data_IF_642693942601
#
_entry.id   IF_642693942601
#
_cell.length_a   1.000
_cell.length_b   1.000
_cell.length_c   1.000
_cell.angle_alpha   90.00
_cell.angle_beta   90.00
_cell.angle_gamma   90.00
#
_symmetry.space_group_name_H-M   'P 1'
#
loop_
_entity.id
_entity.type
_entity.pdbx_description
1 polymer ?
#
# COMPACT_ATOMS: atom_id res chain seq x y z
N UNK A 1 27.91 -11.48 -6.86
CA UNK A 1 27.57 -10.72 -5.65
C UNK A 1 26.23 -10.04 -5.17
N UNK A 2 25.72 -10.33 -4.39
CA UNK A 2 24.67 -9.92 -4.32
C UNK A 2 24.12 -8.60 -3.65
N UNK A 3 23.10 -7.90 -4.48
CA UNK A 3 22.56 -6.37 -4.14
C UNK A 3 21.71 -6.46 -2.92
N UNK A 4 22.16 -6.27 -1.87
CA UNK A 4 21.17 -5.51 -0.90
C UNK A 4 20.46 -4.78 -0.83
N UNK A 5 19.56 -4.67 -1.02
CA UNK A 5 18.47 -3.92 -0.43
C UNK A 5 18.47 -2.96 0.49
N UNK A 6 18.69 -1.87 0.89
CA UNK A 6 18.55 -1.25 2.46
C UNK A 6 17.44 -1.66 2.75
N UNK A 7 17.37 -1.89 3.97
CA UNK A 7 15.77 -2.12 4.90
C UNK A 7 15.49 -1.10 4.93
N UNK A 8 13.91 -0.66 4.66
CA UNK A 8 13.62 1.05 4.67
C UNK A 8 12.64 1.21 6.69
N UNK A 9 12.10 1.61 6.72
CA UNK A 9 11.37 1.73 8.09
C UNK A 9 10.41 2.12 7.40
N UNK A 10 9.20 1.45 8.30
CA UNK A 10 7.72 2.38 8.60
C UNK A 10 7.35 3.34 9.13
N UNK A 11 6.45 3.35 8.97
CA UNK A 11 5.67 4.90 9.59
C UNK A 11 5.36 4.69 11.73
N UNK A 12 5.89 3.64 11.87
CA UNK A 12 6.38 3.74 13.47
C UNK A 12 7.61 3.71 14.00
N UNK A 13 8.58 3.90 12.92
CA UNK A 13 9.85 4.36 13.08
C UNK A 13 10.76 2.62 13.25
N UNK A 14 10.09 1.82 12.68
CA UNK A 14 10.39 0.41 13.30
C UNK A 14 11.54 -0.35 11.38
N UNK A 15 11.99 -1.43 11.56
CA UNK A 15 11.86 -2.04 10.22
C UNK A 15 10.68 -2.71 9.39
N UNK A 16 10.22 -1.97 8.33
CA UNK A 16 9.08 -2.26 7.70
C UNK A 16 9.07 -3.67 7.37
N UNK A 17 8.08 -3.89 7.75
CA UNK A 17 7.57 -5.51 7.39
C UNK A 17 7.22 -5.84 6.09
N UNK A 18 6.95 -7.27 5.74
CA UNK A 18 6.49 -7.42 4.36
C UNK A 18 5.05 -7.51 4.31
N UNK A 19 4.74 -6.90 3.33
CA UNK A 19 3.28 -6.43 3.04
C UNK A 19 2.30 -7.71 2.11
N UNK A 20 2.76 -8.36 1.55
CA UNK A 20 2.32 -9.49 0.78
C UNK A 20 3.00 -10.06 -0.26
N UNK A 21 2.67 -11.47 -0.43
CA UNK A 21 3.87 -12.22 -1.43
C UNK A 21 2.39 -12.96 -2.50
N UNK A 22 1.46 -13.04 -2.31
CA UNK A 22 0.43 -13.30 -3.14
C UNK A 22 -1.19 -12.71 -2.98
N UNK A 23 -1.69 -11.55 -3.20
CA UNK A 23 -0.32 -11.51 -4.50
C UNK A 23 0.49 -10.44 -4.68
N UNK A 24 1.78 -10.52 -5.12
CA UNK A 24 3.14 -10.18 -4.72
C UNK A 24 2.84 -8.64 -5.09
N UNK A 25 2.71 -8.05 -4.19
CA UNK A 25 3.25 -6.36 -4.56
C UNK A 25 4.07 -5.89 -4.34
N UNK A 26 4.43 -4.41 -4.14
CA UNK A 26 5.39 -3.45 -3.87
C UNK A 26 5.74 -2.89 -5.40
N UNK A 27 6.23 -1.71 -5.58
CA UNK A 27 7.17 -1.02 -6.08
C UNK A 27 8.58 -2.01 -6.92
N UNK A 28 9.16 -2.72 -6.11
CA UNK A 28 10.23 -3.59 -6.71
C UNK A 28 9.54 -5.03 -6.73
N UNK A 29 8.43 -5.06 -6.31
CA UNK A 29 7.65 -6.52 -6.19
C UNK A 29 8.30 -7.50 -5.64
N UNK A 30 8.53 -7.17 -4.58
CA UNK A 30 9.68 -7.82 -3.41
C UNK A 30 8.63 -8.10 -2.39
N UNK A 31 7.46 -8.17 -2.36
CA UNK A 31 6.66 -8.47 -1.17
C UNK A 31 5.91 -6.86 0.09
N UNK A 32 7.57 -6.03 -0.59
CA UNK A 32 6.86 -4.83 0.69
C UNK A 32 7.17 -3.76 -0.10
N UNK A 33 6.54 -2.60 1.06
CA UNK A 33 6.50 -1.09 0.53
C UNK A 33 6.95 -0.58 0.53
N UNK A 34 8.56 -1.20 -0.22
CA UNK A 34 9.61 -0.21 -0.05
C UNK A 34 9.39 0.65 -1.26
N UNK A 35 10.64 1.73 -1.33
CA UNK A 35 10.35 2.88 -2.43
C UNK A 35 11.74 3.68 -2.61
N UNK A 36 11.70 4.51 -3.63
CA UNK A 36 12.74 4.97 -4.35
C UNK A 36 11.95 5.92 -4.89
N UNK A 37 13.35 7.17 -5.48
CA UNK A 37 13.05 8.56 -5.92
C UNK A 37 12.26 8.43 -7.25
N UNK A 38 12.37 7.18 -7.70
CA UNK A 38 11.78 6.89 -9.10
C UNK A 38 9.97 6.10 -8.91
N UNK A 39 9.56 6.00 -8.46
CA UNK A 39 8.39 5.69 -7.49
C UNK A 39 7.60 7.42 -7.30
N UNK A 40 7.29 7.40 -8.37
CA UNK A 40 6.25 9.08 -8.38
C UNK A 40 5.36 9.02 -7.78
N UNK A 41 4.63 7.50 -8.00
CA UNK A 41 3.33 6.89 -7.02
C UNK A 41 2.89 6.79 -5.47
N UNK A 42 4.61 7.05 -5.23
CA UNK A 42 4.59 6.71 -3.34
C UNK A 42 3.65 5.48 -3.32
N UNK A 43 4.22 4.57 -3.87
CA UNK A 43 3.33 2.76 -2.99
C UNK A 43 4.02 2.57 -1.88
N UNK A 44 3.64 3.32 -1.06
CA UNK A 44 3.90 2.92 0.49
C UNK A 44 3.11 2.62 1.63
N UNK A 45 1.91 2.63 1.19
CA UNK A 45 0.68 2.31 1.95
C UNK A 45 0.53 0.77 1.64
N UNK A 46 0.23 -0.19 2.89
CA UNK A 46 0.26 -1.57 2.74
C UNK A 46 -1.30 -1.89 3.11
N UNK A 47 -2.36 -1.63 2.27
CA UNK A 47 -3.55 -2.11 2.30
C UNK A 47 -4.00 -3.51 2.87
N UNK A 48 -4.88 -3.82 3.23
CA UNK A 48 -5.99 -4.88 3.44
C UNK A 48 -6.91 -4.40 2.74
N UNK A 49 -7.41 -4.61 0.78
CA UNK A 49 -8.09 -3.78 0.38
C UNK A 49 -9.51 -4.53 0.87
N UNK A 50 -10.77 -3.35 0.43
CA UNK A 50 -12.33 -3.74 0.75
C UNK A 50 -12.70 -3.73 -0.64
N UNK A 51 -13.88 -4.66 -1.18
CA UNK A 51 -14.60 -4.68 -2.26
C UNK A 51 -15.05 -3.19 -2.50
N UNK A 52 -15.17 -2.49 -1.43
CA UNK A 52 -15.68 -0.90 -1.82
C UNK A 52 -14.40 0.01 -1.95
N UNK A 53 -13.31 -0.13 -1.29
CA UNK A 53 -12.31 0.30 -1.54
C UNK A 53 -11.47 0.22 -3.31
N UNK A 54 -11.65 -0.73 -3.63
CA UNK A 54 -11.50 -1.19 -4.99
C UNK A 54 -12.66 -0.96 -5.91
N UNK A 55 -13.52 -0.70 -5.84
CA UNK A 55 -14.91 0.25 -6.54
C UNK A 55 -14.52 1.63 -6.65
N UNK A 56 -14.46 1.66 -5.16
CA UNK A 56 -14.42 3.60 -5.28
C UNK A 56 -12.69 3.95 -6.04
N UNK A 57 -12.03 3.08 -5.97
CA UNK A 57 -10.62 3.63 -7.16
C UNK A 57 -10.61 3.57 -8.20
N UNK A 58 -11.84 2.15 -8.90
CA UNK A 58 -11.65 2.00 -9.90
C UNK A 58 -12.87 3.00 -10.58
N UNK A 59 -14.09 3.46 -10.09
CA UNK A 59 -14.52 4.90 -10.58
C UNK A 59 -13.69 5.91 -10.44
N UNK A 60 -12.71 6.28 -9.66
CA UNK A 60 -12.06 7.40 -9.61
C UNK A 60 -11.13 7.71 -10.74
N UNK A 61 -10.68 6.59 -11.33
CA UNK A 61 -9.55 6.10 -12.76
C UNK A 61 -8.52 4.86 -12.18
N UNK A 62 -8.81 4.82 -11.25
CA UNK A 62 -7.31 4.22 -10.93
C UNK A 62 -8.13 2.55 -10.39
N UNK A 63 -8.08 1.50 -11.81
CA UNK A 63 -8.84 0.45 -11.23
C UNK A 63 -7.65 -0.68 -11.27
N UNK A 64 -7.75 -1.84 -9.80
CA UNK A 64 -6.76 -2.56 -9.10
C UNK A 64 -7.70 -3.64 -9.44
N UNK A 65 -9.16 -3.39 -10.03
CA UNK A 65 -9.34 -5.24 -10.22
C UNK A 65 -9.48 -5.86 -11.25
N UNK A 66 -9.10 -4.70 -12.53
CA UNK A 66 -9.23 -6.03 -13.53
C UNK A 66 -7.18 -6.21 -13.72
N UNK A 67 -7.48 -7.74 -14.40
CA UNK A 67 -6.38 -8.23 -14.36
C UNK A 67 -5.70 -7.58 -15.74
N UNK A 68 -4.41 -7.61 -15.13
CA UNK A 68 -2.98 -6.90 -16.40
C UNK A 68 -1.92 -8.11 -16.63
N UNK A 69 -2.69 -9.50 -17.05
CA UNK A 69 -1.42 -10.71 -17.36
C UNK A 69 -0.09 -10.33 -18.20
N UNK A 70 -0.01 -9.58 -19.06
CA UNK A 70 1.33 -8.80 -19.61
C UNK A 70 1.75 -8.29 -18.51
N UNK A 71 1.68 -7.78 -17.32
CA UNK A 71 2.47 -7.31 -16.13
C UNK A 71 2.33 -8.26 -14.97
N UNK A 72 2.24 -9.51 -15.57
CA UNK A 72 2.07 -10.48 -13.80
C UNK A 72 0.86 -10.28 -13.31
N UNK A 73 -0.08 -8.62 -13.00
CA UNK A 73 -1.22 -8.70 -12.09
C UNK A 73 -2.36 -9.19 -11.93
N UNK A 74 -2.67 -9.73 -10.86
CA UNK A 74 -3.90 -10.94 -11.22
C UNK A 74 -4.85 -10.02 -10.85
N UNK A 75 -4.86 -9.11 -10.87
CA UNK A 75 -6.63 -8.23 -10.04
C UNK A 75 -6.81 -8.33 -8.71
N UNK A 76 -7.35 -7.66 -8.03
CA UNK A 76 -7.13 -7.29 -6.44
C UNK A 76 -8.58 -7.47 -6.12
N UNK A 77 -8.61 -8.69 -5.21
CA UNK A 77 -10.15 -8.73 -4.27
C UNK A 77 -9.78 -8.67 -2.91
N UNK A 78 -11.06 -8.43 -2.58
CA UNK A 78 -11.19 -7.75 -1.09
C UNK A 78 -10.38 -9.40 -0.50
N UNK A 79 -9.54 -8.51 0.56
CA UNK A 79 -8.94 -9.35 1.89
C UNK A 79 -7.47 -9.13 1.48
N UNK A 80 -7.08 -8.75 -0.36
CA UNK A 80 -6.04 -8.88 -0.80
C UNK A 80 -5.21 -7.92 0.05
N UNK A 81 -3.59 -7.60 0.43
CA UNK A 81 -2.99 -7.21 0.52
C UNK A 81 -2.07 -6.21 -0.42
N UNK A 82 -1.85 -5.36 -0.85
CA UNK A 82 -1.76 -4.29 -1.71
C UNK A 82 -0.77 -3.23 -1.06
N UNK A 83 0.52 -2.74 -1.90
CA UNK A 83 1.37 -1.54 -1.09
C UNK A 83 0.91 -0.79 -2.40
N UNK A 84 -0.32 0.54 -1.86
CA UNK A 84 -0.98 1.33 -2.55
C UNK A 84 -0.65 2.62 -2.38
N UNK A 85 -0.55 3.63 -3.44
CA UNK A 85 -0.14 4.61 -3.99
C UNK A 85 -0.85 6.12 -2.58
N UNK A 86 0.19 6.39 -2.08
CA UNK A 86 -0.27 7.16 -0.89
C UNK A 86 -1.38 8.40 -0.82
N UNK A 87 -0.72 9.03 -2.25
CA UNK A 87 -2.07 10.04 -2.75
C UNK A 87 -3.13 9.62 -3.04
N UNK A 88 -3.34 8.24 -3.52
CA UNK A 88 -4.55 7.50 -4.06
C UNK A 88 -5.38 7.40 -2.39
N UNK A 89 -4.19 6.63 -1.57
CA UNK A 89 -5.42 6.21 -0.30
C UNK A 89 -5.57 7.38 0.49
N UNK A 90 -5.20 8.76 0.34
CA UNK A 90 -5.48 10.00 0.88
C UNK A 90 -6.45 10.31 0.68
N UNK A 91 -6.88 10.57 -1.16
CA UNK A 91 -8.24 10.42 -1.56
C UNK A 91 -9.53 9.63 -0.52
N UNK A 92 -9.27 8.35 -0.85
CA UNK A 92 -10.21 7.59 -0.68
C UNK A 92 -10.72 8.01 0.76
N UNK A 93 -9.82 7.67 2.06
CA UNK A 93 -9.58 8.16 3.23
C UNK A 93 -11.15 9.52 3.11
N UNK A 94 -10.20 10.97 2.37
CA UNK A 94 -11.11 11.92 2.44
C UNK A 94 -12.37 11.68 2.03
N UNK A 95 -12.28 10.77 1.10
CA UNK A 95 -14.24 10.94 0.67
C UNK A 95 -14.82 9.48 1.25
N UNK A 96 -14.68 9.12 2.61
CA UNK A 96 -15.21 8.07 2.96
C UNK A 96 -14.48 6.71 3.14
N UNK A 97 -13.79 6.63 1.96
CA UNK A 97 -13.59 5.29 1.52
C UNK A 97 -12.47 4.40 1.77
N UNK A 98 -11.93 4.98 3.05
CA UNK A 98 -10.42 4.31 3.55
C UNK A 98 -10.77 2.81 3.54
N UNK A 99 -9.98 2.17 3.93
CA UNK A 99 -9.50 0.60 4.06
C UNK A 99 -8.77 0.32 5.10
N UNK A 100 -8.85 -0.83 5.92
CA UNK A 100 -7.51 -1.18 6.90
C UNK A 100 -6.14 -1.50 6.40
N UNK A 101 -5.59 -1.03 7.19
CA UNK A 101 -3.64 -1.05 6.92
C UNK A 101 -3.01 -1.54 8.04
N UNK A 102 -2.25 -2.20 7.55
CA UNK A 102 -1.22 -2.16 8.55
C UNK A 102 0.32 -1.88 8.33
N UNK A 103 0.15 -0.84 9.98
CA UNK A 103 1.31 0.60 10.11
C UNK A 103 2.68 -0.08 10.09
N UNK A 104 2.74 -1.53 10.69
CA UNK A 104 4.27 -1.73 10.24
C UNK A 104 4.71 -2.26 8.84
N UNK A 105 3.53 -2.36 8.29
CA UNK A 105 4.45 -2.85 6.61
C UNK A 105 3.81 -1.30 6.23
N UNK A 106 4.11 -0.28 6.41
CA UNK A 106 3.68 0.77 5.54
C UNK A 106 4.93 2.04 5.80
N UNK A 107 5.07 2.10 4.49
CA UNK A 107 6.47 3.01 4.75
C UNK A 107 6.14 4.24 5.16
N UNK A 108 7.37 4.72 5.72
CA UNK A 108 7.31 6.21 6.27
C UNK A 108 6.97 7.34 6.08
N UNK A 109 7.56 7.66 4.11
CA UNK A 109 6.93 7.86 3.29
C UNK A 109 5.97 8.63 3.23
N UNK A 110 4.69 7.38 3.81
CA UNK A 110 3.19 7.75 3.89
C UNK A 110 3.01 8.56 4.68
N UNK A 111 3.65 9.23 5.38
CA UNK A 111 3.70 10.35 6.31
C UNK A 111 3.35 11.88 5.57
N UNK A 112 4.35 12.15 4.60
CA UNK A 112 4.51 13.13 3.86
C UNK A 112 2.98 13.37 2.57
N UNK A 113 1.97 12.46 3.07
CA UNK A 113 0.74 12.52 2.89
C UNK A 113 -0.84 12.24 3.88
N UNK A 114 -0.14 11.73 4.75
CA UNK A 114 -1.56 11.53 5.55
C UNK A 114 -0.70 11.44 7.11
N UNK A 115 -1.01 12.20 8.29
CA UNK A 115 -0.72 12.13 9.55
C UNK A 115 -0.81 10.75 10.12
N UNK A 116 -0.02 10.67 11.12
CA UNK A 116 0.29 9.50 11.83
C UNK A 116 -1.51 9.42 12.52
N UNK A 117 -1.87 10.41 13.11
CA UNK A 117 -3.38 10.25 13.74
C UNK A 117 -4.39 9.67 12.88
N UNK A 118 -4.15 9.58 11.30
CA UNK A 118 -5.00 9.32 10.50
C UNK A 118 -4.82 7.90 10.09
N UNK A 119 -3.63 7.73 10.17
CA UNK A 119 -3.07 6.41 9.70
C UNK A 119 -4.02 4.96 10.74
N UNK A 120 -3.79 5.84 11.89
CA UNK A 120 -4.22 4.96 13.30
C UNK A 120 -5.70 4.34 13.28
N UNK A 121 -6.34 5.47 12.44
CA UNK A 121 -7.83 5.19 12.35
C UNK A 121 -8.16 3.81 12.25
N UNK A 122 -7.34 3.51 10.57
CA UNK A 122 -7.53 2.57 9.81
C UNK A 122 -6.43 1.19 10.13
N UNK A 123 -6.14 1.11 10.76
CA UNK A 123 -4.63 0.47 11.41
C UNK A 123 -5.23 -0.82 12.31
N UNK A 124 -5.19 -2.20 11.94
CA UNK A 124 -5.42 -3.41 12.23
C UNK A 124 -4.24 -4.02 12.75
N UNK A 125 -2.95 -3.69 12.80
CA UNK A 125 -2.09 -4.45 13.31
C UNK A 125 -1.44 -3.97 14.88
N UNK A 126 -2.13 -2.38 15.31
CA UNK A 126 -1.26 -1.98 16.29
C UNK A 126 -3.06 -2.38 17.32
N UNK A 127 -2.16 -2.51 18.61
CA UNK A 127 -3.26 -2.38 20.10
C UNK A 127 -3.30 -1.12 20.32
#
# INVERSE_FOLDING_TARGET
MSIQIKKQKNVLGEELEECSNNPLTGWFRDGCCNTDENDHGVHTVCAKVTTEFLEWLKEAGNDLITPHPEFGFPGLKDGDGWCVCASWYAKAVEAGKGCPIFLKRTHENTLKHLPIETLKKFAIDIS
#
